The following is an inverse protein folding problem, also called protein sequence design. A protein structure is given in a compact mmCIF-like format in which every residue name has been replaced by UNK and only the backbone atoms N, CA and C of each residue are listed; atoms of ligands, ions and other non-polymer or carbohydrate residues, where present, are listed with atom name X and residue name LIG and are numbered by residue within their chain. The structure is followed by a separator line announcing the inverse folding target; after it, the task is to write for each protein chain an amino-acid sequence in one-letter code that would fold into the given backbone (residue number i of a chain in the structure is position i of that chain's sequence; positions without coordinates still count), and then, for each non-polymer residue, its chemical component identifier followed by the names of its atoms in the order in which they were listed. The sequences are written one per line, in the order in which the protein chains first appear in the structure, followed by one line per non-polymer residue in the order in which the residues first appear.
data_IF_321478239420
#
_entry.id   IF_321478239420
#
_cell.length_a   1.000
_cell.length_b   1.000
_cell.length_c   1.000
_cell.angle_alpha   90.00
_cell.angle_beta   90.00
_cell.angle_gamma   90.00
#
_symmetry.space_group_name_H-M   'P 1'
#
loop_
_entity.id
_entity.type
_entity.pdbx_description
1 polymer ?
#
# COMPACT_ATOMS: atom_id res chain seq x y z
N UNK A 1 42.49 -21.73 -7.63
CA UNK A 1 42.48 -20.36 -8.31
C UNK A 1 41.03 -20.27 -8.37
N UNK A 2 40.36 -19.48 -8.03
CA UNK A 2 38.94 -19.11 -8.19
C UNK A 2 37.90 -19.73 -9.48
N UNK A 3 36.93 -19.67 -8.89
CA UNK A 3 35.39 -19.65 -8.92
C UNK A 3 34.77 -18.88 -10.15
N UNK A 4 34.18 -18.78 -11.53
CA UNK A 4 33.51 -18.22 -12.18
C UNK A 4 32.48 -19.16 -12.50
N UNK A 5 31.24 -18.91 -13.02
CA UNK A 5 30.48 -17.91 -12.51
C UNK A 5 29.39 -17.50 -13.70
N UNK A 6 28.45 -18.00 -14.35
CA UNK A 6 27.30 -17.90 -14.86
C UNK A 6 26.34 -18.19 -14.43
N UNK A 7 25.56 -16.90 -14.22
CA UNK A 7 24.75 -16.75 -13.81
C UNK A 7 23.54 -16.53 -14.88
N UNK A 8 22.02 -17.09 -14.99
CA UNK A 8 21.51 -16.69 -16.16
C UNK A 8 19.72 -17.22 -15.68
N UNK A 9 19.18 -16.19 -15.19
CA UNK A 9 17.91 -15.72 -15.35
C UNK A 9 17.07 -17.17 -15.88
N UNK A 10 15.77 -17.01 -14.54
CA UNK A 10 14.85 -17.47 -15.35
C UNK A 10 13.57 -16.34 -14.46
N UNK A 11 13.18 -15.90 -15.18
CA UNK A 11 12.09 -14.56 -14.75
C UNK A 11 10.60 -15.42 -14.18
N UNK A 12 10.06 -14.64 -13.27
CA UNK A 12 8.75 -15.25 -13.03
C UNK A 12 7.85 -14.41 -13.45
N UNK A 13 7.33 -15.23 -14.62
CA UNK A 13 6.05 -14.83 -14.97
C UNK A 13 5.22 -14.90 -14.13
N UNK A 14 4.53 -13.33 -13.98
CA UNK A 14 3.46 -13.06 -13.55
C UNK A 14 2.30 -13.30 -14.26
N UNK A 15 1.77 -14.28 -14.09
CA UNK A 15 0.42 -14.85 -14.50
C UNK A 15 -0.62 -13.55 -14.60
N UNK A 16 -0.76 -13.46 -16.08
CA UNK A 16 -1.54 -12.37 -16.33
C UNK A 16 -2.96 -13.34 -16.70
N UNK A 17 -3.80 -13.57 -15.36
CA UNK A 17 -5.08 -13.93 -15.92
C UNK A 17 -6.16 -13.20 -16.67
N UNK A 18 -6.02 -13.12 -17.93
CA UNK A 18 -6.82 -12.14 -18.96
C UNK A 18 -8.70 -12.76 -18.48
N UNK A 19 -9.16 -11.62 -17.68
CA UNK A 19 -10.34 -12.07 -17.77
C UNK A 19 -10.71 -10.86 -18.54
N UNK A 20 -11.65 -11.40 -19.45
CA UNK A 20 -12.66 -10.80 -20.53
C UNK A 20 -13.65 -10.15 -20.33
N UNK A 21 -13.36 -8.56 -20.41
CA UNK A 21 -14.45 -7.56 -19.54
C UNK A 21 -13.56 -6.95 -18.57
N UNK A 22 -12.24 -7.47 -18.03
CA UNK A 22 -12.01 -6.63 -16.89
C UNK A 22 -10.78 -5.46 -17.42
N UNK A 23 -10.96 -4.07 -17.25
CA UNK A 23 -10.32 -3.20 -17.75
C UNK A 23 -9.20 -2.49 -16.61
N UNK A 24 -8.29 -2.71 -16.99
CA UNK A 24 -6.75 -2.08 -15.66
C UNK A 24 -7.08 -0.65 -15.60
N UNK A 25 -7.25 -0.62 -14.58
CA UNK A 25 -7.35 1.52 -13.86
C UNK A 25 -6.47 1.37 -12.87
N UNK A 26 -5.79 2.41 -12.73
CA UNK A 26 -4.83 3.54 -11.92
C UNK A 26 -6.18 4.44 -10.79
N UNK A 27 -5.50 4.59 -9.70
CA UNK A 27 -6.02 5.20 -9.08
C UNK A 27 -5.88 5.59 -7.86
N UNK A 28 -6.52 6.45 -6.84
CA UNK A 28 -6.31 6.97 -5.54
C UNK A 28 -7.34 6.53 -4.35
N UNK A 29 -7.21 5.73 -3.76
CA UNK A 29 -8.08 5.17 -2.43
C UNK A 29 -8.65 6.42 -1.63
N UNK A 30 -9.99 6.44 -2.02
CA UNK A 30 -10.91 7.50 -1.42
C UNK A 30 -10.77 7.31 0.23
N UNK A 31 -11.30 6.37 0.43
CA UNK A 31 -11.27 5.23 1.96
C UNK A 31 -11.53 4.23 2.04
N UNK A 32 -10.54 3.40 3.17
CA UNK A 32 -10.93 1.94 3.28
C UNK A 32 -11.59 1.57 4.42
N UNK A 33 -12.53 0.64 4.97
CA UNK A 33 -12.79 0.39 6.00
C UNK A 33 -12.53 -0.84 6.28
N UNK A 34 -11.73 -1.52 6.75
CA UNK A 34 -11.28 -2.47 7.17
C UNK A 34 -12.18 -3.16 8.10
N UNK A 35 -12.96 -2.61 8.94
CA UNK A 35 -14.16 -3.27 9.67
C UNK A 35 -15.14 -3.36 8.88
N UNK A 36 -15.48 -3.06 8.13
CA UNK A 36 -16.77 -3.35 6.86
C UNK A 36 -16.34 -3.71 6.22
N UNK A 37 -14.92 -4.10 5.68
CA UNK A 37 -14.36 -4.57 4.53
C UNK A 37 -14.97 -4.09 3.09
N UNK A 38 -14.77 -2.96 3.09
CA UNK A 38 -14.89 -2.15 1.84
C UNK A 38 -14.49 -0.80 1.84
N UNK A 39 -14.25 -0.06 0.26
CA UNK A 39 -13.61 1.23 0.61
C UNK A 39 -13.97 1.52 -0.78
N UNK A 40 -13.73 2.77 -1.39
CA UNK A 40 -13.66 3.14 -2.29
C UNK A 40 -12.36 3.89 -2.79
N UNK A 41 -12.01 4.02 -4.00
CA UNK A 41 -11.09 4.37 -5.33
C UNK A 41 -11.43 5.63 -6.16
N UNK A 42 -11.16 6.58 -6.49
CA UNK A 42 -11.49 7.22 -7.49
C UNK A 42 -9.75 7.15 -8.69
N UNK A 43 -10.17 6.63 -9.59
CA UNK A 43 -9.44 6.88 -10.99
C UNK A 43 -9.00 8.08 -11.48
N UNK A 44 -7.57 7.67 -12.05
CA UNK A 44 -7.15 9.09 -12.59
C UNK A 44 -7.38 9.66 -13.40
N UNK A 45 -8.55 8.44 -13.97
CA UNK A 45 -8.91 9.02 -15.24
C UNK A 45 -9.88 9.92 -15.43
N UNK A 46 -10.27 10.09 -13.79
CA UNK A 46 -11.88 10.98 -13.51
C UNK A 46 -13.29 9.86 -13.87
N UNK A 47 -14.00 10.16 -13.29
CA UNK A 47 -15.78 8.81 -13.49
C UNK A 47 -16.00 8.31 -11.96
N UNK A 48 -16.87 7.44 -11.89
CA UNK A 48 -17.29 6.52 -10.56
C UNK A 48 -16.44 5.91 -9.68
N UNK A 49 -16.89 6.36 -9.13
CA UNK A 49 -16.16 5.82 -7.46
C UNK A 49 -15.99 4.08 -8.03
N UNK A 50 -14.88 3.50 -7.93
CA UNK A 50 -14.44 2.12 -7.64
C UNK A 50 -14.59 1.07 -6.73
N UNK A 51 -15.52 0.42 -6.47
CA UNK A 51 -15.68 -0.13 -5.29
C UNK A 51 -14.79 -1.60 -5.07
N UNK A 52 -13.97 -0.66 -3.78
CA UNK A 52 -12.60 -1.95 -3.33
C UNK A 52 -12.86 -3.08 -2.23
N UNK A 53 -13.54 -4.66 -2.66
CA UNK A 53 -13.65 -5.36 -1.37
C UNK A 53 -12.67 -5.62 -0.65
N UNK A 54 -12.44 -5.85 0.52
CA UNK A 54 -11.57 -6.52 1.25
C UNK A 54 -10.77 -7.80 0.53
N UNK A 55 -11.87 -8.70 -0.12
CA UNK A 55 -11.71 -9.72 -0.50
C UNK A 55 -10.33 -9.61 -2.00
N UNK A 56 -9.96 -8.39 -2.37
CA UNK A 56 -9.33 -8.70 -3.57
C UNK A 56 -8.65 -8.60 -2.86
N UNK A 57 -8.05 -6.98 -1.69
CA UNK A 57 -6.78 -6.76 -1.33
C UNK A 57 -6.17 -8.46 -0.13
N UNK A 58 -7.25 -9.17 0.41
CA UNK A 58 -6.82 -10.27 1.06
C UNK A 58 -6.26 -10.93 0.09
N UNK A 59 -6.44 -11.24 -1.47
CA UNK A 59 -6.05 -11.91 -2.76
C UNK A 59 -4.75 -11.26 -2.92
N UNK A 60 -4.29 -10.11 -2.84
CA UNK A 60 -3.15 -9.20 -2.98
C UNK A 60 -1.99 -9.26 -1.88
N UNK A 61 -2.79 -10.16 -0.55
CA UNK A 61 -2.34 -9.99 0.35
C UNK A 61 -2.12 -8.70 1.47
N UNK A 62 -2.97 -8.17 1.15
CA UNK A 62 -3.52 -6.98 1.93
C UNK A 62 -4.58 -6.95 2.76
N UNK A 63 -4.62 -6.34 4.17
CA UNK A 63 -6.40 -6.82 4.58
C UNK A 63 -6.96 -5.49 4.76
N UNK A 64 -6.09 -4.29 4.73
CA UNK A 64 -6.03 -2.92 4.08
C UNK A 64 -5.42 -1.54 3.58
N UNK A 65 -5.97 -0.58 3.24
CA UNK A 65 -5.36 0.27 2.62
C UNK A 65 -5.13 1.38 2.97
N UNK A 66 -4.24 2.64 2.82
CA UNK A 66 -4.42 4.10 3.07
C UNK A 66 -4.80 4.29 2.58
N UNK A 67 -5.59 5.85 2.98
CA UNK A 67 -6.11 6.74 2.08
C UNK A 67 -5.51 7.57 1.35
N UNK A 68 -5.59 8.00 0.19
CA UNK A 68 -4.72 8.69 -0.84
C UNK A 68 -3.59 7.66 -1.00
N UNK A 69 -3.35 6.16 -0.64
CA UNK A 69 -2.30 5.58 -1.52
C UNK A 69 -2.92 5.16 -3.07
N UNK A 70 -1.77 5.21 -3.84
CA UNK A 70 -2.18 4.68 -5.15
C UNK A 70 -2.46 3.25 -5.56
N UNK A 71 -3.21 2.73 -6.27
CA UNK A 71 -3.39 1.67 -6.66
C UNK A 71 -3.79 1.26 -8.14
N UNK A 72 -3.32 0.21 -8.38
CA UNK A 72 -3.53 -0.03 -9.62
C UNK A 72 -4.59 -1.51 -9.72
N UNK A 73 -5.36 -1.27 -10.17
CA UNK A 73 -6.20 -2.25 -10.07
C UNK A 73 -7.27 -2.97 -11.42
N UNK A 74 -7.60 -4.13 -11.26
CA UNK A 74 -8.50 -4.47 -12.59
C UNK A 74 -9.97 -4.04 -12.03
N UNK A 75 -10.50 -3.57 -12.89
CA UNK A 75 -12.39 -3.22 -12.32
C UNK A 75 -13.34 -3.67 -13.57
N UNK A 76 -14.21 -3.80 -13.21
CA UNK A 76 -15.63 -4.69 -13.96
C UNK A 76 -17.16 -3.50 -13.69
N UNK A 77 -16.90 -3.13 -15.14
CA UNK A 77 -18.74 -2.66 -15.29
C UNK A 77 -19.49 -3.71 -14.71
N UNK A 78 -20.23 -3.43 -13.81
CA UNK A 78 -21.72 -4.10 -13.29
C UNK A 78 -23.33 -3.37 -12.97
N UNK A 79 -24.01 -4.16 -12.98
CA UNK A 79 -25.19 -2.91 -12.95
C UNK A 79 -25.67 -2.31 -11.64
N UNK A 80 -24.43 -2.55 -10.81
CA UNK A 80 -24.40 -1.63 -9.58
C UNK A 80 -22.82 -0.75 -9.37
N UNK A 81 -22.73 -0.27 -10.75
CA UNK A 81 -21.20 0.50 -10.67
C UNK A 81 -20.12 -0.53 -11.02
N UNK A 82 -18.93 0.08 -10.58
CA UNK A 82 -17.80 -0.39 -11.13
C UNK A 82 -17.09 -0.80 -10.03
N UNK A 83 -16.73 -2.12 -10.12
CA UNK A 83 -15.67 -2.93 -8.84
C UNK A 83 -14.76 -3.43 -9.72
N UNK A 84 -13.91 -3.21 -8.30
CA UNK A 84 -12.06 -3.99 -8.35
C UNK A 84 -12.61 -5.40 -8.41
N UNK A 85 -11.79 -6.06 -9.27
CA UNK A 85 -12.17 -7.59 -9.06
C UNK A 85 -10.46 -8.14 -8.89
N UNK A 86 -9.36 -7.62 -8.81
CA UNK A 86 -8.09 -8.13 -8.80
C UNK A 86 -6.86 -6.82 -8.77
N UNK A 87 -5.86 -6.50 -7.52
CA UNK A 87 -5.51 -5.62 -7.16
C UNK A 87 -3.72 -6.01 -7.60
N UNK A 88 -3.14 -4.66 -8.47
CA UNK A 88 -1.69 -5.56 -9.31
C UNK A 88 -0.47 -4.79 -8.07
N UNK A 89 -1.38 -3.53 -7.68
CA UNK A 89 0.02 -2.39 -7.33
C UNK A 89 -0.70 -1.94 -6.26
N UNK A 90 -0.17 -1.48 -4.71
CA UNK A 90 -0.46 -0.56 -3.98
C UNK A 90 0.92 0.23 -3.52
N UNK A 91 0.68 1.24 -4.13
CA UNK A 91 1.53 2.58 -3.83
C UNK A 91 1.27 3.41 -2.66
N UNK A 92 2.24 3.33 -1.42
CA UNK A 92 2.08 4.29 -0.51
C UNK A 92 1.69 5.64 -0.74
N UNK A 93 0.97 6.43 -0.14
CA UNK A 93 0.68 7.95 0.06
C UNK A 93 2.07 8.70 -0.39
N UNK A 94 2.05 9.75 -1.21
CA UNK A 94 3.24 10.47 -1.20
C UNK A 94 3.15 11.10 -0.15
N UNK A 95 2.79 11.44 1.02
CA UNK A 95 2.73 11.98 1.86
C UNK A 95 3.82 11.42 3.13
N UNK A 96 3.82 10.45 2.73
CA UNK A 96 4.89 9.43 3.41
C UNK A 96 6.04 10.02 2.55
N UNK A 97 6.77 10.23 1.50
CA UNK A 97 8.12 11.32 1.15
C UNK A 97 7.79 12.21 1.63
N UNK A 98 7.50 12.83 2.72
CA UNK A 98 7.87 13.49 3.34
C UNK A 98 8.51 13.18 4.25
N UNK A 99 8.85 12.82 4.95
CA UNK A 99 9.79 11.79 5.64
C UNK A 99 10.96 10.25 4.68
N UNK A 100 11.19 10.86 3.53
CA UNK A 100 11.92 10.70 2.86
C UNK A 100 13.35 9.65 3.26
N UNK A 101 13.24 8.58 3.41
CA UNK A 101 14.40 7.41 4.23
C UNK A 101 16.00 8.38 3.58
N UNK A 102 16.17 9.63 3.07
CA UNK A 102 17.37 10.32 3.05
C UNK A 102 17.77 11.01 4.31
N UNK A 103 16.83 11.17 5.15
CA UNK A 103 17.27 11.55 6.41
C UNK A 103 17.70 10.35 7.22
N UNK A 104 17.73 9.25 7.40
CA UNK A 104 18.15 8.39 7.95
C UNK A 104 20.37 8.05 7.76
N UNK A 105 20.72 8.46 7.09
CA UNK A 105 22.11 8.13 6.82
C UNK A 105 22.58 9.10 8.05
N UNK A 106 22.21 10.21 8.50
CA UNK A 106 22.33 11.52 9.06
C UNK A 106 21.54 11.90 10.89
N UNK A 107 20.50 10.50 10.52
CA UNK A 107 19.99 11.02 12.00
C UNK A 107 20.96 10.31 13.00
N UNK A 108 21.66 11.29 14.08
CA UNK A 108 22.43 10.81 15.00
C UNK A 108 22.01 9.81 15.69
N UNK A 109 22.06 8.56 16.23
CA UNK A 109 21.01 7.91 17.25
C UNK A 109 20.75 8.32 18.39
N UNK A 110 21.35 9.55 18.96
CA UNK A 110 21.17 10.21 20.11
C UNK A 110 19.78 10.92 20.01
N UNK A 111 19.45 11.26 18.46
CA UNK A 111 18.22 11.72 18.35
C UNK A 111 17.12 11.41 18.59
N UNK A 112 17.23 9.93 18.09
CA UNK A 112 16.16 9.17 18.09
C UNK A 112 16.07 8.49 19.53
N UNK A 113 16.68 8.52 20.02
CA UNK A 113 16.70 8.26 21.60
C UNK A 113 16.32 9.33 22.60
N UNK A 114 16.48 10.75 22.13
CA UNK A 114 15.50 11.59 22.64
C UNK A 114 13.99 11.87 21.97
N UNK A 115 13.95 11.47 21.14
CA UNK A 115 12.60 11.64 20.27
C UNK A 115 11.58 10.72 21.23
N UNK A 116 10.64 11.71 21.78
CA UNK A 116 9.12 12.05 22.24
C UNK A 116 8.58 10.59 22.01
N UNK A 117 7.76 9.53 22.19
CA UNK A 117 7.42 8.43 21.80
C UNK A 117 6.33 9.22 21.98
N UNK A 118 5.55 8.87 21.01
CA UNK A 118 3.51 9.35 20.96
C UNK A 118 2.94 8.03 20.73
N UNK A 119 1.65 7.99 21.60
CA UNK A 119 1.39 6.32 21.20
C UNK A 119 0.14 6.42 19.84
N UNK A 120 0.14 5.50 19.28
CA UNK A 120 -0.40 4.82 18.23
C UNK A 120 -0.99 4.04 17.65
N UNK A 121 -1.94 3.67 17.37
CA UNK A 121 -2.53 2.58 16.54
C UNK A 121 -2.28 2.22 15.47
N UNK A 122 -1.20 1.42 15.09
CA UNK A 122 -0.86 0.87 13.87
C UNK A 122 -2.54 0.57 12.75
N UNK A 123 -2.70 0.82 11.84
CA UNK A 123 -3.57 0.94 10.91
C UNK A 123 -3.15 -0.27 10.13
N UNK A 124 -2.20 -0.60 9.67
CA UNK A 124 -1.86 -1.32 8.65
C UNK A 124 0.19 -1.45 9.01
N UNK A 125 0.32 -2.63 8.76
CA UNK A 125 1.79 -3.00 8.83
C UNK A 125 2.11 -4.17 7.98
N UNK A 126 2.80 -4.03 6.95
CA UNK A 126 3.79 -5.26 6.32
C UNK A 126 4.69 -5.72 6.86
N UNK A 127 5.00 -6.73 7.12
CA UNK A 127 5.87 -7.11 7.89
C UNK A 127 7.17 -7.86 6.66
N UNK A 128 6.70 -7.97 5.65
CA UNK A 128 7.63 -8.56 4.86
C UNK A 128 8.19 -7.24 3.54
N UNK A 129 8.00 -6.32 3.84
CA UNK A 129 8.58 -5.08 3.35
C UNK A 129 8.86 -4.18 4.21
N UNK A 130 8.50 -4.59 5.88
CA UNK A 130 9.36 -3.81 6.86
C UNK A 130 8.80 -2.47 7.22
N UNK A 131 7.12 -1.70 6.97
CA UNK A 131 6.75 -0.50 7.22
C UNK A 131 5.18 -0.84 7.01
N UNK A 132 4.35 0.22 7.49
CA UNK A 132 3.22 0.10 7.84
C UNK A 132 3.19 1.81 8.00
N UNK A 133 1.11 2.36 8.26
CA UNK A 133 1.29 3.13 9.34
C UNK A 133 0.35 2.95 10.50
N UNK A 134 0.42 3.97 10.78
CA UNK A 134 0.07 4.36 12.46
C UNK A 134 -1.27 5.74 12.70
N UNK A 135 -1.84 5.62 13.04
CA UNK A 135 -2.49 6.80 13.65
C UNK A 135 -2.46 7.20 14.67
N UNK A 136 -1.52 8.33 14.91
CA UNK A 136 -1.21 8.85 16.13
C UNK A 136 -2.57 9.25 17.10
N UNK A 137 -2.47 8.67 18.36
CA UNK A 137 -3.92 9.40 18.98
C UNK A 137 -3.79 10.77 19.34
N UNK A 138 -5.13 11.34 18.83
CA UNK A 138 -5.11 12.56 19.07
C UNK A 138 -4.84 13.66 18.04
N UNK A 139 -4.18 13.27 16.72
CA UNK A 139 -4.04 13.43 14.93
C UNK A 139 -4.64 12.95 14.05
N UNK A 140 -5.36 13.50 13.30
CA UNK A 140 -6.06 12.96 12.64
C UNK A 140 -5.96 12.25 11.00
N UNK A 141 -4.12 12.81 11.39
CA UNK A 141 -3.21 12.49 10.11
C UNK A 141 -2.83 10.96 10.35
N UNK A 142 -3.00 10.12 8.99
CA UNK A 142 -1.53 8.82 9.40
C UNK A 142 -0.77 8.72 9.27
N UNK A 143 0.46 8.30 10.34
CA UNK A 143 1.95 8.76 9.84
C UNK A 143 2.94 7.22 9.98
N UNK A 144 3.75 7.14 8.74
CA UNK A 144 4.59 5.83 8.43
C UNK A 144 5.43 5.64 9.49
N UNK A 145 5.38 4.14 9.48
CA UNK A 145 6.04 3.54 10.05
C UNK A 145 7.04 2.26 9.44
N UNK A 146 8.51 2.51 9.94
CA UNK A 146 9.22 1.37 9.63
C UNK A 146 9.38 0.76 10.95
N UNK A 147 9.90 -0.78 10.41
CA UNK A 147 10.54 -1.52 11.21
C UNK A 147 11.44 -1.52 12.03
N UNK A 148 12.37 -1.04 11.93
CA UNK A 148 13.63 -0.06 12.32
C UNK A 148 13.22 0.87 13.67
N UNK A 149 12.12 1.18 13.89
CA UNK A 149 12.11 2.35 14.98
C UNK A 149 10.63 1.80 15.97
N UNK A 150 10.34 0.45 15.24
CA UNK A 150 9.63 -0.12 16.46
C UNK A 150 10.49 -1.04 17.01
N UNK A 151 10.69 -0.84 18.59
CA UNK A 151 11.24 -1.48 19.54
C UNK A 151 10.05 -2.18 20.99
#
# INVERSE_FOLDING_TARGET
MKCGGDDDHVGNKAVTTETEGARRVSGLVKWFDPVKGFGFVVADEGGPDILLHANVLRNFGQSSVADGAKIELNVQSTDRGIQATEVFTIEPPVAAESATLADFEDIDPAVIEAATLEPARVKWFDKGKGFGFANIFGRGEDVFVHVEVLR
#
